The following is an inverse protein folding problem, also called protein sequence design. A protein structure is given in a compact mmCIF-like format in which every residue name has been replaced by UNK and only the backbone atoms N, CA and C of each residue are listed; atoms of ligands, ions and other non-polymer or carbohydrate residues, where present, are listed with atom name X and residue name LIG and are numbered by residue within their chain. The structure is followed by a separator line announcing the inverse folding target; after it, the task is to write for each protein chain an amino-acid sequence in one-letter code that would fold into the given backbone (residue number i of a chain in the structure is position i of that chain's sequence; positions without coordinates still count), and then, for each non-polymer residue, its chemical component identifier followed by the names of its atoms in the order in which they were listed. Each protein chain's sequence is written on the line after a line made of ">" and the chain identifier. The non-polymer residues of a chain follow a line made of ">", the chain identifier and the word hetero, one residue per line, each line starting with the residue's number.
data_IF_637685855784
#
_entry.id   IF_637685855784
#
_cell.length_a   1.000
_cell.length_b   1.000
_cell.length_c   1.000
_cell.angle_alpha   90.00
_cell.angle_beta   90.00
_cell.angle_gamma   90.00
#
_symmetry.space_group_name_H-M   'P 1'
#
loop_
_entity.id
_entity.type
_entity.pdbx_description
1 polymer ?
#
# COMPACT_ATOMS: atom_id res chain seq x y z
N UNK A 1 12.51 30.22 -7.51
CA UNK A 1 11.34 30.19 -7.16
C UNK A 1 10.88 29.17 -8.05
N UNK A 2 10.43 27.60 -8.03
CA UNK A 2 10.25 26.91 -8.42
C UNK A 2 8.46 26.80 -8.56
N UNK A 3 8.05 27.11 -9.73
CA UNK A 3 6.40 27.12 -9.33
C UNK A 3 5.58 25.64 -9.28
N UNK A 4 5.03 25.96 -8.20
CA UNK A 4 4.18 24.52 -7.53
C UNK A 4 3.87 24.16 -8.57
N UNK A 5 4.12 23.12 -9.76
CA UNK A 5 3.25 22.67 -10.61
C UNK A 5 2.63 21.79 -9.95
N UNK A 6 0.90 21.33 -9.94
CA UNK A 6 0.51 20.28 -9.55
C UNK A 6 1.30 18.79 -10.37
N UNK A 7 1.21 17.89 -9.93
CA UNK A 7 1.13 16.89 -10.64
C UNK A 7 0.80 16.79 -11.39
N UNK A 8 -0.95 16.86 -11.92
CA UNK A 8 -1.63 17.19 -13.05
C UNK A 8 -1.41 17.82 -14.15
N UNK A 9 -0.76 19.30 -13.87
CA UNK A 9 -0.44 20.11 -14.56
C UNK A 9 1.09 18.95 -15.49
N UNK A 10 2.05 18.63 -14.50
CA UNK A 10 3.57 18.37 -15.46
C UNK A 10 2.66 16.71 -16.05
N UNK A 11 1.48 16.35 -15.52
CA UNK A 11 0.99 14.76 -16.18
C UNK A 11 0.85 15.32 -18.06
N UNK A 12 0.35 16.49 -17.75
CA UNK A 12 -0.55 17.23 -19.31
C UNK A 12 0.44 17.33 -19.98
N UNK A 13 1.72 18.12 -19.40
CA UNK A 13 2.70 18.92 -20.43
C UNK A 13 3.51 17.83 -20.69
N UNK A 14 3.71 16.68 -20.25
CA UNK A 14 3.91 15.53 -20.57
C UNK A 14 3.97 14.84 -21.60
N UNK A 15 2.06 14.86 -21.52
CA UNK A 15 1.64 14.03 -22.69
C UNK A 15 1.60 15.24 -24.08
N UNK A 16 1.48 15.92 -23.75
CA UNK A 16 1.75 17.13 -25.18
C UNK A 16 3.29 17.20 -25.40
N UNK A 17 3.88 17.18 -24.65
CA UNK A 17 5.56 17.68 -25.60
C UNK A 17 5.67 15.68 -25.98
N UNK A 18 4.98 14.55 -25.70
CA UNK A 18 5.16 13.54 -26.53
C UNK A 18 4.88 13.45 -27.15
N UNK A 19 3.36 13.92 -27.40
CA UNK A 19 2.51 13.77 -29.05
C UNK A 19 2.93 15.08 -29.91
N UNK A 20 3.85 16.15 -29.47
CA UNK A 20 4.14 17.13 -30.47
C UNK A 20 5.93 16.23 -30.82
N UNK A 21 6.53 15.15 -29.99
CA UNK A 21 7.53 14.48 -30.34
C UNK A 21 7.12 13.12 -31.86
N UNK A 22 5.98 12.63 -31.00
CA UNK A 22 5.67 11.52 -31.49
C UNK A 22 5.67 12.10 -33.39
N UNK A 23 4.69 13.43 -33.38
CA UNK A 23 4.16 13.52 -34.77
C UNK A 23 5.76 13.56 -35.64
N UNK A 24 6.35 14.43 -34.75
CA UNK A 24 7.95 14.73 -35.70
C UNK A 24 8.65 13.88 -35.87
N UNK A 25 8.78 12.55 -35.26
CA UNK A 25 9.82 11.70 -35.13
C UNK A 25 8.66 10.32 -36.13
N UNK A 26 7.54 10.30 -36.63
CA UNK A 26 6.73 9.52 -37.31
C UNK A 26 6.62 9.96 -38.58
N UNK A 27 7.57 11.08 -38.58
CA UNK A 27 7.31 11.91 -40.10
C UNK A 27 8.02 11.28 -41.35
N UNK A 28 7.71 10.84 -42.69
CA UNK A 28 8.31 10.25 -43.36
C UNK A 28 9.51 10.13 -43.64
N UNK A 29 10.25 11.78 -43.54
CA UNK A 29 11.85 12.41 -43.55
C UNK A 29 12.63 11.32 -42.88
N UNK A 30 11.99 10.60 -41.20
CA UNK A 30 12.69 10.06 -40.71
C UNK A 30 12.78 8.34 -41.39
N UNK A 31 11.87 8.14 -41.69
CA UNK A 31 11.78 6.61 -42.19
C UNK A 31 12.66 6.76 -43.41
N UNK A 32 13.30 7.61 -44.06
CA UNK A 32 13.97 7.46 -45.13
C UNK A 32 15.54 7.71 -44.47
N UNK A 33 15.52 8.70 -43.70
CA UNK A 33 17.40 8.41 -42.55
C UNK A 33 17.35 7.31 -41.75
N UNK A 34 16.58 6.60 -41.30
CA UNK A 34 16.19 5.54 -40.84
C UNK A 34 16.71 4.42 -41.20
N UNK A 35 16.33 3.94 -42.87
CA UNK A 35 16.91 2.79 -43.66
C UNK A 35 18.09 3.40 -44.30
N UNK A 36 18.46 4.50 -44.44
CA UNK A 36 19.72 5.20 -45.53
C UNK A 36 20.66 5.86 -44.62
N UNK A 37 20.30 5.76 -43.58
CA UNK A 37 21.79 6.58 -42.86
C UNK A 37 22.32 5.65 -41.39
N UNK A 38 23.94 6.27 -40.97
CA UNK A 38 24.36 5.52 -40.08
C UNK A 38 23.77 5.79 -38.95
N UNK A 39 22.40 6.78 -38.89
CA UNK A 39 22.09 6.87 -37.90
C UNK A 39 20.77 5.99 -37.57
N UNK A 40 20.49 5.06 -38.22
CA UNK A 40 18.97 4.16 -38.33
C UNK A 40 18.68 3.45 -37.12
N UNK A 41 19.82 3.20 -35.79
CA UNK A 41 19.85 2.30 -35.02
C UNK A 41 19.15 3.85 -33.62
N UNK A 42 19.64 5.06 -34.28
CA UNK A 42 19.22 6.10 -33.17
C UNK A 42 17.85 6.54 -33.34
N UNK A 43 17.50 6.66 -34.55
CA UNK A 43 16.15 6.80 -34.96
C UNK A 43 15.26 5.87 -34.06
N UNK A 44 15.47 4.58 -34.39
CA UNK A 44 14.76 3.15 -34.04
C UNK A 44 14.88 3.68 -32.44
N UNK A 45 15.73 3.51 -31.92
CA UNK A 45 15.60 3.91 -30.57
C UNK A 45 15.25 5.45 -29.99
N UNK A 46 14.82 6.52 -30.56
CA UNK A 46 14.24 7.25 -30.14
C UNK A 46 12.61 7.16 -29.95
N UNK A 47 12.19 6.59 -31.64
CA UNK A 47 11.03 6.38 -31.55
C UNK A 47 10.69 5.29 -30.15
N UNK A 48 11.22 4.16 -29.84
CA UNK A 48 10.78 3.01 -29.11
C UNK A 48 10.45 3.87 -27.71
N UNK A 49 12.01 4.56 -27.41
CA UNK A 49 11.42 5.76 -26.37
C UNK A 49 10.50 6.48 -25.98
N UNK A 50 9.96 7.13 -27.47
CA UNK A 50 9.14 7.64 -27.25
C UNK A 50 7.72 7.13 -26.95
N UNK A 51 7.48 6.18 -28.23
CA UNK A 51 6.53 5.43 -27.69
C UNK A 51 6.37 4.70 -25.99
N UNK A 52 6.88 4.33 -25.33
CA UNK A 52 7.29 3.94 -24.40
C UNK A 52 6.69 4.81 -23.36
N UNK A 53 7.43 6.26 -23.68
CA UNK A 53 6.90 7.36 -22.55
C UNK A 53 5.12 7.56 -22.93
N UNK A 54 4.78 7.27 -23.98
CA UNK A 54 3.38 7.60 -24.54
C UNK A 54 2.80 6.63 -24.38
N UNK A 55 2.90 5.27 -24.37
CA UNK A 55 2.32 4.34 -23.35
C UNK A 55 1.92 4.47 -21.95
N UNK A 56 2.95 4.62 -21.03
CA UNK A 56 3.30 4.75 -19.80
C UNK A 56 2.51 6.27 -19.46
N UNK A 57 2.60 7.02 -20.19
CA UNK A 57 1.57 8.56 -19.36
C UNK A 57 0.46 8.66 -19.54
N UNK A 58 0.25 7.90 -20.91
CA UNK A 58 -1.13 7.60 -21.20
C UNK A 58 -2.24 6.69 -20.78
N UNK A 59 -1.23 5.67 -20.36
CA UNK A 59 -1.94 4.07 -19.16
C UNK A 59 -1.75 4.30 -17.48
N UNK A 60 -0.27 3.85 -17.08
CA UNK A 60 -0.20 3.31 -16.03
C UNK A 60 -0.41 4.62 -14.84
N UNK A 61 0.59 5.79 -15.78
CA UNK A 61 1.07 6.98 -14.84
C UNK A 61 -0.82 8.07 -14.52
N UNK A 62 -1.61 7.64 -15.38
CA UNK A 62 -2.82 8.07 -15.62
C UNK A 62 -3.75 7.79 -14.36
N UNK A 63 -3.59 6.49 -14.54
CA UNK A 63 -4.60 5.71 -13.44
C UNK A 63 -3.71 5.79 -11.91
N UNK A 64 -2.52 6.06 -11.95
CA UNK A 64 -2.02 6.12 -10.72
C UNK A 64 -2.11 7.53 -10.41
N UNK A 65 -2.59 8.35 -11.14
CA UNK A 65 -3.07 10.02 -10.73
C UNK A 65 -4.10 9.50 -9.96
N UNK A 66 -5.14 9.12 -10.85
CA UNK A 66 -6.31 9.45 -10.72
C UNK A 66 -7.08 8.49 -9.47
N UNK A 67 -5.95 7.68 -8.80
CA UNK A 67 -6.35 6.74 -7.35
C UNK A 67 -5.93 7.78 -6.69
N UNK A 68 -4.34 8.45 -6.62
CA UNK A 68 -4.17 9.55 -5.64
C UNK A 68 -4.84 10.54 -5.82
N UNK A 69 -6.09 11.45 -6.70
CA UNK A 69 -6.74 12.00 -6.16
C UNK A 69 -8.14 11.33 -5.34
N UNK A 70 -8.36 10.41 -5.74
CA UNK A 70 -9.31 9.35 -4.84
C UNK A 70 -8.85 9.49 -3.41
N UNK A 71 -7.53 9.17 -3.93
CA UNK A 71 -6.93 9.04 -2.24
C UNK A 71 -6.94 10.25 -0.75
N UNK A 72 -6.68 11.28 -2.06
CA UNK A 72 -6.60 13.01 -0.60
C UNK A 72 -8.25 13.26 -0.76
N UNK A 73 -9.56 12.45 -1.37
CA UNK A 73 -11.09 12.49 -0.80
C UNK A 73 -11.00 11.95 0.25
N UNK A 74 -9.96 11.19 0.81
CA UNK A 74 -10.70 10.42 1.86
C UNK A 74 -10.83 11.71 3.11
N UNK A 75 -12.37 11.59 4.03
CA UNK A 75 -12.71 12.39 5.00
C UNK A 75 -13.23 11.74 6.15
N UNK A 76 -13.15 11.65 7.69
CA UNK A 76 -14.10 11.67 8.53
C UNK A 76 -15.50 11.83 8.51
N UNK A 77 -16.38 11.12 8.30
CA UNK A 77 -17.97 11.28 8.24
C UNK A 77 -18.60 10.61 9.64
N UNK A 78 -19.30 11.12 10.55
CA UNK A 78 -20.09 10.37 11.41
C UNK A 78 -19.38 8.94 11.84
N UNK A 79 -17.49 9.28 12.17
CA UNK A 79 -17.37 8.00 12.63
C UNK A 79 -16.74 6.72 11.47
N UNK A 80 -17.45 7.52 10.27
CA UNK A 80 -16.65 7.04 9.21
C UNK A 80 -15.61 7.29 8.15
N UNK A 81 -15.10 6.04 7.58
CA UNK A 81 -14.32 7.22 6.13
C UNK A 81 -14.66 5.55 4.97
N UNK A 82 -15.24 6.37 3.89
CA UNK A 82 -15.01 5.44 2.67
C UNK A 82 -13.57 5.36 2.00
N UNK A 83 -13.03 4.38 2.36
CA UNK A 83 -11.39 4.21 1.37
C UNK A 83 -12.13 3.15 0.35
N UNK A 84 -12.92 2.91 -0.27
CA UNK A 84 -13.42 2.12 -1.26
C UNK A 84 -12.49 1.86 -2.66
N UNK A 85 -11.40 3.19 -2.29
CA UNK A 85 -10.87 3.46 -3.60
C UNK A 85 -9.67 2.30 -3.50
N UNK A 86 -9.20 2.02 -2.46
CA UNK A 86 -8.30 1.11 -2.23
C UNK A 86 -8.21 0.09 -2.85
N UNK A 87 -9.68 -0.63 -2.90
CA UNK A 87 -9.97 -1.83 -3.32
C UNK A 87 -9.54 -2.03 -4.75
N UNK A 88 -9.80 -1.08 -5.42
CA UNK A 88 -9.42 -0.96 -6.62
C UNK A 88 -7.52 -1.32 -7.31
N UNK A 89 -6.87 -0.56 -6.07
CA UNK A 89 -5.19 -0.36 -6.14
C UNK A 89 -4.64 -1.95 -7.07
N UNK A 90 -5.20 -2.91 -6.15
CA UNK A 90 -4.24 -4.30 -7.11
C UNK A 90 -4.52 -4.25 -8.00
N UNK A 91 -5.49 -3.85 -8.78
CA UNK A 91 -5.78 -4.37 -10.36
C UNK A 91 -5.37 -2.99 -10.93
N UNK A 92 -5.20 -1.50 -10.76
CA UNK A 92 -4.38 -0.33 -11.31
C UNK A 92 -2.35 -1.07 -11.14
N UNK A 93 -2.05 -1.14 -9.90
CA UNK A 93 -0.63 -1.42 -9.95
C UNK A 93 0.02 -2.75 -10.68
N UNK A 94 -1.15 -4.25 -10.62
CA UNK A 94 -0.58 -5.21 -11.71
C UNK A 94 -0.47 -4.68 -12.99
N UNK A 95 -1.90 -4.15 -13.54
CA UNK A 95 -1.74 -3.21 -15.15
C UNK A 95 -0.54 -2.62 -15.09
N UNK A 96 -0.17 -1.49 -14.16
CA UNK A 96 0.85 -0.19 -14.48
C UNK A 96 2.19 -1.29 -14.33
N UNK A 97 2.52 -2.37 -13.28
CA UNK A 97 3.42 -3.05 -12.92
C UNK A 97 3.68 -4.10 -14.57
N UNK A 98 1.99 -4.23 -15.24
CA UNK A 98 2.48 -5.06 -16.77
C UNK A 98 2.94 -4.59 -17.69
N UNK A 99 2.54 -3.47 -17.84
CA UNK A 99 2.71 -2.30 -18.52
C UNK A 99 4.25 -1.71 -18.55
N UNK A 100 4.71 -1.81 -17.27
CA UNK A 100 6.02 -1.33 -17.44
C UNK A 100 7.29 -2.39 -17.66
N UNK A 101 6.64 -3.29 -17.29
CA UNK A 101 7.50 -4.94 -17.75
C UNK A 101 7.94 -4.58 -19.34
N UNK A 102 6.52 -4.91 -20.19
CA UNK A 102 6.13 -4.73 -21.49
C UNK A 102 7.32 -3.73 -22.36
N UNK A 103 7.11 -2.48 -21.59
CA UNK A 103 8.01 -1.13 -22.25
C UNK A 103 9.61 -1.42 -21.73
N UNK A 104 9.93 -2.31 -20.48
CA UNK A 104 11.02 -2.19 -20.39
C UNK A 104 11.85 -3.49 -20.98
N UNK A 105 10.89 -4.34 -21.14
CA UNK A 105 11.38 -5.66 -22.23
C UNK A 105 11.64 -4.97 -23.88
N UNK A 106 10.53 -3.88 -24.34
CA UNK A 106 10.87 -3.90 -26.03
C UNK A 106 12.08 -2.82 -25.82
N UNK A 107 12.41 -1.78 -24.82
CA UNK A 107 13.89 -1.15 -24.64
C UNK A 107 14.69 -2.08 -24.91
N UNK A 108 15.06 -3.12 -24.06
CA UNK A 108 16.01 -4.21 -23.79
C UNK A 108 16.80 -4.48 -25.38
N UNK A 109 15.47 -4.67 -26.23
CA UNK A 109 15.66 -5.23 -27.39
C UNK A 109 16.11 -4.25 -28.42
N UNK A 110 15.81 -2.85 -27.95
CA UNK A 110 16.53 -1.96 -29.00
C UNK A 110 18.27 -2.38 -29.02
N UNK A 111 18.34 -1.78 -30.39
CA UNK A 111 20.17 -1.74 -30.84
C UNK A 111 20.47 -0.79 -30.12
N UNK A 112 21.99 -0.86 -29.76
CA UNK A 112 22.42 0.43 -29.10
C UNK A 112 22.80 1.46 -29.83
N UNK A 113 22.40 2.53 -29.76
CA UNK A 113 21.96 4.48 -30.86
C UNK A 113 23.97 4.33 -30.58
N UNK A 114 24.05 4.51 -32.12
CA UNK A 114 25.82 5.65 -32.64
C UNK A 114 26.03 7.08 -31.52
N UNK A 115 24.99 7.55 -31.52
CA UNK A 115 24.95 8.88 -31.04
C UNK A 115 25.09 8.54 -29.22
N UNK A 116 25.85 9.25 -28.97
CA UNK A 116 26.20 9.14 -27.11
C UNK A 116 25.01 9.29 -26.60
N UNK A 117 24.51 10.64 -26.69
CA UNK A 117 23.51 11.18 -25.92
C UNK A 117 22.60 10.70 -25.74
N UNK A 118 22.12 9.87 -27.25
CA UNK A 118 21.06 8.73 -27.62
C UNK A 118 20.74 7.54 -26.77
N UNK A 119 22.38 7.14 -26.55
CA UNK A 119 22.36 5.82 -25.86
C UNK A 119 22.24 6.23 -24.49
N UNK A 120 22.53 7.49 -23.98
CA UNK A 120 22.74 7.79 -22.31
C UNK A 120 21.33 7.90 -21.96
N UNK A 121 20.31 7.95 -23.01
CA UNK A 121 19.26 8.72 -22.72
C UNK A 121 18.34 7.35 -22.46
N UNK A 122 18.74 6.18 -23.10
CA UNK A 122 18.02 4.71 -23.52
C UNK A 122 18.50 4.19 -22.20
N UNK A 123 19.68 4.14 -22.11
CA UNK A 123 20.00 3.51 -20.27
C UNK A 123 19.13 4.32 -19.32
N UNK A 124 18.86 5.62 -19.14
CA UNK A 124 18.65 6.20 -18.42
C UNK A 124 17.21 5.82 -18.33
N UNK A 125 16.05 6.09 -18.92
CA UNK A 125 14.69 5.47 -19.12
C UNK A 125 14.65 4.16 -19.18
N UNK A 126 15.33 3.00 -19.63
CA UNK A 126 15.55 1.74 -18.49
C UNK A 126 15.93 1.29 -17.21
N UNK A 127 16.70 2.14 -16.79
CA UNK A 127 17.41 2.18 -15.60
C UNK A 127 15.95 2.34 -14.52
N UNK A 128 15.40 3.65 -14.92
CA UNK A 128 13.97 4.16 -14.00
C UNK A 128 13.13 3.35 -14.11
N UNK A 129 12.87 2.84 -15.57
CA UNK A 129 11.50 2.05 -15.29
C UNK A 129 12.09 0.24 -14.36
N UNK A 130 13.37 -0.20 -14.18
CA UNK A 130 14.09 -1.39 -14.06
C UNK A 130 12.83 -0.93 -12.55
N UNK A 131 13.82 0.71 -12.04
CA UNK A 131 13.57 0.61 -10.47
C UNK A 131 11.79 0.26 -10.12
N UNK A 132 11.19 1.22 -10.92
CA UNK A 132 9.62 1.22 -10.34
C UNK A 132 8.89 -0.33 -10.78
N UNK A 133 9.67 -1.06 -11.73
CA UNK A 133 9.25 -2.40 -11.97
C UNK A 133 9.58 -3.42 -10.69
N UNK A 134 10.57 -2.98 -10.65
CA UNK A 134 11.20 -3.80 -8.94
C UNK A 134 10.39 -3.30 -7.56
N UNK A 135 10.23 -2.15 -7.45
CA UNK A 135 9.64 -1.78 -6.57
C UNK A 135 7.75 -2.17 -6.54
N UNK A 136 7.02 -1.95 -7.63
CA UNK A 136 5.75 -2.59 -7.76
C UNK A 136 5.71 -4.47 -7.42
N UNK A 137 6.88 -5.05 -7.89
CA UNK A 137 7.21 -6.42 -7.77
C UNK A 137 7.38 -6.62 -6.51
N UNK A 138 8.40 -5.95 -5.48
CA UNK A 138 8.09 -5.86 -4.28
C UNK A 138 6.94 -5.64 -3.33
N UNK A 139 5.94 -4.27 -3.60
CA UNK A 139 4.78 -4.60 -3.11
C UNK A 139 3.92 -5.26 -3.33
N UNK A 140 3.81 -5.76 -4.29
CA UNK A 140 2.39 -6.68 -4.79
C UNK A 140 1.91 -7.63 -3.56
N UNK A 141 2.26 -8.45 -3.07
CA UNK A 141 2.12 -8.83 -1.76
C UNK A 141 0.96 -8.53 -0.95
N UNK A 142 1.61 -7.15 -0.68
CA UNK A 142 0.56 -6.38 0.16
C UNK A 142 -0.50 -6.15 -0.11
N UNK A 143 -0.15 -5.48 -1.58
CA UNK A 143 -1.38 -4.53 -2.50
C UNK A 143 -2.55 -5.58 -2.50
N UNK A 144 -2.01 -6.76 -2.96
CA UNK A 144 -3.45 -7.42 -2.80
C UNK A 144 -4.04 -8.38 -1.77
N UNK A 145 -3.66 -7.83 -0.99
CA UNK A 145 -4.57 -8.15 0.35
C UNK A 145 -5.15 -7.17 0.84
N UNK A 146 -4.99 -5.85 0.36
CA UNK A 146 -5.78 -4.63 0.80
C UNK A 146 -7.64 -4.71 0.65
N UNK A 147 -7.98 -5.64 -0.74
CA UNK A 147 -9.35 -5.80 -0.65
C UNK A 147 -10.04 -6.62 0.45
N UNK A 148 -9.01 -7.84 0.75
CA UNK A 148 -9.44 -8.54 2.05
C UNK A 148 -9.57 -7.72 3.60
N UNK A 149 -8.47 -7.22 3.22
CA UNK A 149 -8.69 -6.47 4.77
C UNK A 149 -9.48 -5.01 5.12
N UNK A 150 -10.07 -4.97 3.76
CA UNK A 150 -10.74 -3.99 4.12
C UNK A 150 -12.40 -4.78 3.65
N UNK A 151 -12.69 -5.77 3.93
CA UNK A 151 -13.39 -6.10 3.91
C UNK A 151 -14.63 -6.59 2.83
N UNK A 152 -14.05 -7.06 1.21
CA UNK A 152 -14.36 -7.06 0.35
C UNK A 152 -15.52 -8.46 0.60
N UNK A 153 -14.72 -9.60 1.30
CA UNK A 153 -15.58 -11.04 1.29
C UNK A 153 -16.51 -10.78 2.70
N UNK A 154 -16.93 -9.83 3.14
CA UNK A 154 -17.60 -9.71 4.38
C UNK A 154 -16.60 -8.87 5.41
N UNK A 155 -17.55 -8.01 6.79
CA UNK A 155 -17.50 -7.36 8.06
C UNK A 155 -16.26 -8.23 8.19
N UNK A 156 -14.87 -7.50 8.66
CA UNK A 156 -14.31 -7.32 9.45
C UNK A 156 -13.76 -6.75 10.47
N UNK A 157 -13.57 -6.82 11.87
CA UNK A 157 -13.55 -6.42 13.03
C UNK A 157 -11.83 -6.25 13.39
N UNK A 158 -11.58 -5.30 13.39
CA UNK A 158 -10.02 -4.84 14.05
C UNK A 158 -9.64 -4.26 15.46
N UNK A 159 -9.31 -4.73 16.52
CA UNK A 159 -8.99 -4.67 18.07
C UNK A 159 -8.39 -3.08 17.44
N UNK A 160 -8.21 -1.92 18.40
CA UNK A 160 -6.96 -1.07 18.61
C UNK A 160 -6.55 -0.99 20.18
N UNK A 161 -5.79 -1.93 20.51
CA UNK A 161 -5.38 -1.26 21.93
C UNK A 161 -4.64 0.32 21.87
N UNK A 162 -4.69 0.97 22.43
CA UNK A 162 -4.49 1.95 23.02
C UNK A 162 -3.31 2.15 24.23
N UNK A 163 -2.48 2.35 24.03
CA UNK A 163 -1.34 2.14 25.27
C UNK A 163 -1.13 3.16 25.79
N UNK A 164 -0.64 2.96 27.01
CA UNK A 164 -0.21 4.65 27.83
C UNK A 164 1.52 4.47 27.94
N UNK A 165 2.33 4.95 27.28
CA UNK A 165 3.95 4.91 27.39
C UNK A 165 4.46 5.58 28.37
N UNK A 166 3.86 6.37 29.67
CA UNK A 166 4.32 6.69 30.82
C UNK A 166 4.27 5.59 31.66
N UNK A 167 3.57 4.30 31.26
CA UNK A 167 3.81 2.76 31.86
C UNK A 167 4.17 2.11 31.13
N UNK A 168 6.19 2.03 30.88
CA UNK A 168 6.47 1.14 30.03
C UNK A 168 6.48 -0.12 30.22
N UNK A 169 5.97 -1.24 29.34
CA UNK A 169 5.84 -2.73 29.38
C UNK A 169 6.54 -3.37 28.67
N UNK A 170 7.04 -4.68 28.35
CA UNK A 170 8.18 -5.23 27.46
C UNK A 170 7.43 -5.22 26.25
N UNK A 171 5.93 -5.25 25.68
CA UNK A 171 5.56 -4.95 24.36
C UNK A 171 5.12 -3.52 23.98
N UNK A 172 5.22 -2.58 24.72
CA UNK A 172 4.84 -0.85 24.65
C UNK A 172 4.73 -0.88 26.26
N UNK A 173 3.37 0.09 26.11
CA UNK A 173 3.00 0.47 27.27
C UNK A 173 1.65 -0.22 27.78
N UNK A 174 0.89 -0.06 28.76
CA UNK A 174 -0.45 -0.30 29.61
C UNK A 174 -1.16 0.06 28.88
N UNK A 175 -2.10 -1.20 28.67
CA UNK A 175 -3.43 -1.12 27.90
C UNK A 175 -4.22 -0.42 28.42
N UNK A 176 -4.98 0.49 28.28
CA UNK A 176 -5.48 1.38 29.06
C UNK A 176 -7.17 1.61 28.70
N UNK A 177 -7.38 1.55 27.08
CA UNK A 177 -8.33 1.64 25.88
C UNK A 177 -8.22 0.62 24.99
N UNK A 178 -9.38 -0.04 24.66
CA UNK A 178 -9.70 -0.65 23.63
C UNK A 178 -10.84 -0.35 22.46
N UNK A 179 -10.66 -0.11 21.29
CA UNK A 179 -11.56 0.54 20.25
C UNK A 179 -11.68 -0.86 19.27
N UNK A 180 -12.78 -1.13 18.43
CA UNK A 180 -13.32 -1.65 17.18
C UNK A 180 -13.40 -0.94 16.52
N UNK A 181 -12.37 -1.17 15.24
CA UNK A 181 -12.77 -0.85 13.61
C UNK A 181 -13.26 -1.78 13.23
N UNK A 182 -14.14 -1.61 12.53
CA UNK A 182 -14.93 -2.47 11.63
C UNK A 182 -14.32 -1.49 10.01
N UNK A 183 -14.20 -2.78 9.02
CA UNK A 183 -14.06 -2.64 7.66
C UNK A 183 -15.27 -3.31 7.52
N UNK A 184 -15.78 -2.90 6.11
CA UNK A 184 -16.71 -3.89 5.25
C UNK A 184 -17.18 -3.54 3.94
N UNK A 185 -16.83 -3.46 2.82
CA UNK A 185 -16.37 -3.13 1.44
C UNK A 185 -15.75 -2.11 1.33
N UNK A 186 -15.03 -1.69 2.02
CA UNK A 186 -14.27 -0.36 2.07
C UNK A 186 -14.49 1.05 2.54
N UNK A 187 -15.93 0.58 3.92
CA UNK A 187 -16.20 1.10 4.40
C UNK A 187 -15.76 1.52 5.93
N UNK A 188 -14.91 2.02 6.12
CA UNK A 188 -13.76 1.70 7.75
C UNK A 188 -14.69 2.80 8.58
N UNK A 189 -15.42 1.94 9.54
CA UNK A 189 -16.07 2.73 10.98
C UNK A 189 -15.87 2.69 11.68
N UNK A 190 -15.23 3.40 12.77
CA UNK A 190 -14.48 3.44 13.92
C UNK A 190 -15.50 3.24 14.91
N UNK A 191 -15.69 2.38 16.10
CA UNK A 191 -16.35 2.17 17.13
C UNK A 191 -15.87 3.16 18.55
N UNK A 192 -16.64 2.92 19.81
CA UNK A 192 -16.49 3.35 20.73
C UNK A 192 -15.44 2.63 21.51
N UNK A 193 -14.19 3.97 21.98
CA UNK A 193 -12.98 3.61 23.22
C UNK A 193 -13.55 3.36 24.31
N UNK A 194 -13.89 2.12 24.70
CA UNK A 194 -13.94 1.48 26.06
C UNK A 194 -12.52 1.53 26.49
N UNK A 195 -12.79 1.86 27.69
CA UNK A 195 -11.70 1.52 29.10
C UNK A 195 -11.87 0.07 29.89
N UNK A 196 -10.80 -0.29 29.66
CA UNK A 196 -10.37 -1.65 30.04
C UNK A 196 -10.80 -1.95 31.46
N UNK A 197 -11.01 -1.25 32.18
CA UNK A 197 -11.15 -1.31 33.68
C UNK A 197 -12.52 -1.69 33.65
N UNK A 198 -12.75 -2.72 34.89
CA UNK A 198 -14.05 -3.15 35.16
C UNK A 198 -14.64 -4.32 34.00
N UNK A 199 -13.77 -4.97 32.96
CA UNK A 199 -14.13 -5.76 32.33
C UNK A 199 -13.86 -7.05 32.86
N UNK A 200 -15.11 -7.96 32.58
CA UNK A 200 -14.89 -9.01 32.99
C UNK A 200 -14.05 -10.03 33.05
N UNK A 201 -13.46 -10.65 33.92
CA UNK A 201 -12.41 -12.19 33.61
C UNK A 201 -12.80 -13.21 33.31
N UNK A 202 -12.33 -13.83 32.40
CA UNK A 202 -12.48 -14.43 31.78
C UNK A 202 -11.98 -15.87 32.78
N UNK A 203 -13.44 -16.90 32.81
CA UNK A 203 -13.65 -17.81 33.96
C UNK A 203 -11.93 -18.83 33.42
N UNK A 204 -12.33 -19.37 32.66
CA UNK A 204 -11.40 -19.79 31.98
C UNK A 204 -9.89 -19.67 31.41
N UNK A 205 -9.15 -20.15 31.46
CA UNK A 205 -7.65 -19.68 30.82
C UNK A 205 -7.83 -19.53 29.13
N UNK A 206 -7.01 -18.35 28.23
CA UNK A 206 -7.31 -18.44 26.87
C UNK A 206 -6.78 -19.98 26.04
N UNK A 207 -5.96 -20.48 26.97
CA UNK A 207 -5.16 -21.92 26.29
C UNK A 207 -3.95 -22.13 27.89
N UNK A 208 -3.99 -23.87 27.26
CA UNK A 208 -2.45 -24.47 28.36
C UNK A 208 -1.30 -23.63 28.14
N UNK A 209 -0.95 -22.99 27.40
CA UNK A 209 0.14 -21.95 27.00
C UNK A 209 0.07 -20.89 28.75
N UNK A 210 -1.03 -20.65 28.40
CA UNK A 210 -1.19 -19.18 29.52
C UNK A 210 -0.65 -19.53 31.00
N UNK A 211 -0.91 -20.90 31.18
CA UNK A 211 -0.89 -21.53 32.77
C UNK A 211 0.59 -21.20 32.85
N UNK A 212 1.63 -21.74 32.19
CA UNK A 212 2.96 -21.38 32.37
C UNK A 212 3.46 -20.17 31.84
N UNK A 213 2.98 -19.15 31.51
CA UNK A 213 3.09 -18.18 31.06
C UNK A 213 2.65 -17.04 32.65
N UNK A 214 2.25 -17.66 33.30
CA UNK A 214 1.66 -17.31 34.35
C UNK A 214 2.67 -17.50 35.87
N UNK A 215 3.35 -18.41 35.87
CA UNK A 215 4.48 -18.81 36.24
C UNK A 215 5.86 -18.12 36.11
N UNK A 216 5.57 -17.31 35.58
CA UNK A 216 6.83 -16.30 34.72
C UNK A 216 6.41 -14.62 34.90
N UNK A 217 5.18 -14.36 34.16
CA UNK A 217 4.93 -12.51 34.24
C UNK A 217 3.49 -12.70 35.85
N UNK A 218 3.37 -13.82 36.70
CA UNK A 218 2.40 -13.73 37.53
C UNK A 218 0.65 -13.67 37.51
N UNK A 219 -0.01 -14.34 38.10
CA UNK A 219 -1.35 -15.42 38.35
C UNK A 219 -2.26 -14.38 37.55
N UNK A 220 -1.91 -13.03 37.79
CA UNK A 220 -3.26 -11.83 36.84
C UNK A 220 -2.90 -11.62 35.38
N UNK A 221 -1.77 -11.80 34.79
CA UNK A 221 -1.06 -11.44 33.86
C UNK A 221 -1.83 -11.56 32.69
N UNK A 222 -2.90 -12.69 32.31
CA UNK A 222 -3.99 -12.94 31.29
C UNK A 222 -4.83 -12.34 32.06
N UNK A 223 -5.28 -11.73 32.96
CA UNK A 223 -6.43 -11.16 33.49
C UNK A 223 -7.07 -9.94 33.47
N UNK A 224 -6.36 -9.03 33.15
CA UNK A 224 -6.66 -7.68 32.39
C UNK A 224 -6.12 -7.19 31.61
N UNK A 225 -6.40 -6.69 30.44
CA UNK A 225 -5.35 -6.21 29.36
C UNK A 225 -4.23 -5.45 29.54
N UNK A 226 -4.59 -4.60 30.86
CA UNK A 226 -3.46 -3.84 31.68
C UNK A 226 -2.16 -4.51 31.80
N UNK A 227 -2.28 -5.58 31.94
CA UNK A 227 -1.27 -6.97 32.67
C UNK A 227 -0.50 -7.28 30.76
N UNK A 228 -1.26 -7.66 30.62
CA UNK A 228 -0.44 -8.63 29.32
C UNK A 228 0.38 -8.33 28.71
N UNK A 229 0.76 -6.80 28.61
CA UNK A 229 1.79 -6.07 28.11
C UNK A 229 3.24 -6.44 28.77
N UNK A 230 3.60 -7.26 29.43
CA UNK A 230 4.52 -7.88 30.30
C UNK A 230 5.30 -8.60 29.31
N UNK A 231 4.42 -9.17 28.52
CA UNK A 231 4.84 -10.65 27.90
C UNK A 231 5.73 -9.49 26.88
N UNK A 232 6.68 -9.73 26.16
CA UNK A 232 7.73 -8.85 25.10
C UNK A 232 6.77 -9.85 23.54
N UNK A 233 6.30 -11.22 23.45
CA UNK A 233 5.66 -11.24 22.17
C UNK A 233 4.26 -10.38 22.25
N UNK A 234 4.38 -9.57 20.95
CA UNK A 234 2.97 -8.87 21.43
C UNK A 234 2.09 -9.61 20.17
N UNK A 235 2.25 -10.53 19.24
CA UNK A 235 1.34 -11.50 19.33
C UNK A 235 0.26 -12.29 20.24
N UNK A 236 1.12 -12.72 21.54
CA UNK A 236 0.65 -13.33 22.94
C UNK A 236 -0.64 -12.29 23.26
N UNK A 237 0.20 -10.85 23.40
CA UNK A 237 -1.01 -9.87 24.12
C UNK A 237 -2.04 -9.37 23.26
N UNK A 238 -1.72 -9.63 21.72
CA UNK A 238 -2.71 -9.36 21.02
C UNK A 238 -3.78 -10.37 21.12
N UNK A 239 -3.67 -12.00 20.73
CA UNK A 239 -4.34 -13.21 21.54
C UNK A 239 -5.03 -13.21 22.29
N UNK A 240 -4.58 -12.68 23.88
CA UNK A 240 -4.90 -12.71 25.00
C UNK A 240 -5.70 -11.18 25.26
N UNK A 241 -5.45 -10.14 24.20
CA UNK A 241 -6.40 -8.84 24.33
C UNK A 241 -7.77 -9.47 23.21
N UNK A 242 -7.69 -9.97 22.41
CA UNK A 242 -8.76 -10.57 21.68
C UNK A 242 -9.87 -11.58 22.27
N UNK A 243 -9.05 -12.72 22.91
CA UNK A 243 -9.83 -13.20 23.85
C UNK A 243 -11.22 -12.59 25.47
N UNK A 244 -9.73 -11.54 26.18
CA UNK A 244 -10.76 -11.02 26.86
C UNK A 244 -11.96 -10.09 26.07
N UNK A 245 -11.70 -9.64 25.23
CA UNK A 245 -12.96 -8.96 23.95
C UNK A 245 -14.06 -9.58 23.79
N UNK A 246 -13.60 -10.42 23.30
CA UNK A 246 -14.88 -11.94 22.95
C UNK A 246 -15.40 -12.03 24.54
N UNK A 247 -15.05 -12.58 25.30
CA UNK A 247 -15.58 -12.11 26.74
C UNK A 247 -16.44 -11.44 27.06
N UNK A 248 -16.52 -10.08 26.91
CA UNK A 248 -17.20 -8.70 27.14
C UNK A 248 -18.78 -9.06 26.45
N UNK A 249 -19.67 -9.09 27.47
CA UNK A 249 -20.98 -9.44 26.96
C UNK A 249 -21.23 -8.69 25.62
N UNK A 250 -21.64 -9.23 24.40
CA UNK A 250 -22.07 -8.45 23.21
C UNK A 250 -20.95 -8.36 22.05
N UNK A 251 -19.68 -8.96 22.45
CA UNK A 251 -18.47 -9.27 21.40
C UNK A 251 -18.65 -10.73 21.47
N UNK A 252 -19.22 -11.79 22.13
CA UNK A 252 -18.87 -12.99 21.41
C UNK A 252 -18.94 -13.36 19.99
N UNK A 253 -19.83 -13.00 19.08
CA UNK A 253 -20.10 -13.20 17.75
C UNK A 253 -19.10 -12.18 17.17
N UNK A 254 -18.35 -11.27 17.90
CA UNK A 254 -17.27 -10.59 17.01
C UNK A 254 -15.98 -11.43 15.91
N UNK A 255 -15.88 -11.19 14.56
CA UNK A 255 -15.06 -11.62 13.55
C UNK A 255 -14.10 -10.90 14.06
N UNK A 256 -13.03 -11.03 15.24
CA UNK A 256 -11.94 -10.03 15.05
C UNK A 256 -10.50 -10.81 14.23
N UNK A 257 -10.13 -9.89 12.96
CA UNK A 257 -9.45 -10.40 11.91
C UNK A 257 -8.19 -10.01 12.33
N UNK A 258 -7.62 -8.81 13.42
CA UNK A 258 -6.73 -8.30 14.09
C UNK A 258 -6.53 -7.65 15.22
N UNK A 259 -5.35 -7.60 15.43
CA UNK A 259 -4.86 -6.25 16.37
C UNK A 259 -3.90 -5.76 16.17
N UNK A 260 -4.28 -4.17 16.88
CA UNK A 260 -3.40 -3.24 16.26
C UNK A 260 -2.67 -2.56 17.99
N UNK A 261 -1.55 -1.82 17.52
CA UNK A 261 -1.45 -1.24 18.61
C UNK A 261 -1.18 0.24 18.35
N UNK A 262 -1.15 1.23 19.68
CA UNK A 262 -1.13 2.54 18.98
C UNK A 262 -0.73 3.00 20.65
N UNK A 263 0.62 3.41 20.31
CA UNK A 263 1.55 4.03 21.42
C UNK A 263 1.55 5.76 21.22
#
# INVERSE_FOLDING_TARGET
>A
CGSDKSLSDISQELVNATNDLNAELNGPQWDFFRDHSRFGSDITAAREMLASVDTLVNGPFTDLLNLSKRLQGFSLKNGSVDVSALMDMPDIVKQAHKDISQQLTKLNKVPTPSVAKVATVLETEKAALKTVDSMLGEYDGLINLLPQLLGEDGKRTYLVMVQNPAELRSAGGMVGTIAAITADKGTITIGDFATTSGWDIPEEPMDETVLKERQVFGDTFDQYPATTTIDPEFQRVAQMNKYMWLYQKGNEDENVAGVLSLD
#
